data_IF_480134801603
#
_entry.id   IF_480134801603
#
_cell.length_a   1.000
_cell.length_b   1.000
_cell.length_c   1.000
_cell.angle_alpha   90.00
_cell.angle_beta   90.00
_cell.angle_gamma   90.00
#
_symmetry.space_group_name_H-M   'P 1'
#
loop_
_entity.id
_entity.type
_entity.pdbx_description
1 polymer ?
#
# COMPACT_ATOMS: atom_id res chain seq x y z
N UNK A 1 21.76 -4.88 -2.91
CA UNK A 1 21.58 -3.88 -1.35
C UNK A 1 19.98 -3.67 -1.41
N UNK A 2 19.16 -4.50 -1.01
CA UNK A 2 18.14 -4.07 -0.46
C UNK A 2 17.63 -5.21 0.69
N UNK A 3 18.48 -4.75 1.54
CA UNK A 3 17.42 -5.41 3.11
C UNK A 3 17.02 -4.49 3.65
N UNK A 4 15.26 -4.73 3.83
CA UNK A 4 14.48 -4.25 4.72
C UNK A 4 13.26 -5.54 5.57
N UNK A 5 14.34 -5.92 6.18
CA UNK A 5 13.58 -6.82 7.36
C UNK A 5 12.91 -5.89 8.12
N UNK A 6 11.60 -6.12 7.94
CA UNK A 6 11.28 -5.04 9.23
C UNK A 6 10.11 -6.52 10.28
N UNK A 7 10.08 -7.24 10.70
CA UNK A 7 9.74 -8.08 11.54
C UNK A 7 9.18 -7.30 12.62
N UNK A 8 8.04 -7.17 13.22
CA UNK A 8 7.10 -6.63 13.98
C UNK A 8 5.76 -7.72 14.35
N UNK A 9 6.72 -8.81 15.05
CA UNK A 9 5.44 -9.35 15.58
C UNK A 9 4.83 -9.48 17.02
N UNK A 10 3.34 -9.41 16.94
CA UNK A 10 2.78 -9.64 18.14
C UNK A 10 1.18 -10.50 17.29
N UNK A 11 1.86 -11.78 17.96
CA UNK A 11 0.69 -13.25 17.95
C UNK A 11 -0.44 -13.31 16.97
N UNK A 12 -0.72 -12.40 15.66
CA UNK A 12 -1.67 -12.43 15.09
C UNK A 12 -0.48 -12.67 13.75
N UNK A 13 -0.77 -13.81 12.62
CA UNK A 13 -0.14 -13.82 10.86
C UNK A 13 0.19 -12.16 10.69
N UNK A 14 1.77 -11.76 11.07
CA UNK A 14 1.89 -10.25 9.93
C UNK A 14 2.05 -11.42 8.77
N UNK A 15 1.34 -10.59 7.74
CA UNK A 15 1.67 -10.17 6.22
C UNK A 15 2.91 -9.90 5.95
N UNK A 16 4.15 -10.99 5.63
CA UNK A 16 5.45 -10.51 5.23
C UNK A 16 5.06 -9.88 3.57
N UNK A 17 4.83 -8.31 3.40
CA UNK A 17 4.90 -7.31 2.55
C UNK A 17 6.17 -7.53 1.46
N UNK A 18 6.18 -8.03 0.25
CA UNK A 18 7.53 -8.07 -0.35
C UNK A 18 7.59 -6.82 -1.15
N UNK A 19 8.42 -6.32 -1.76
CA UNK A 19 9.06 -4.94 -2.47
C UNK A 19 7.86 -5.05 -3.59
N UNK A 20 7.64 -6.60 -4.47
CA UNK A 20 7.23 -6.79 -5.51
C UNK A 20 5.07 -6.38 -5.30
N UNK A 21 4.73 -7.51 -4.08
CA UNK A 21 3.93 -7.19 -3.59
C UNK A 21 3.35 -5.65 -4.01
N UNK A 22 4.18 -4.87 -2.63
CA UNK A 22 3.40 -3.51 -2.54
C UNK A 22 3.77 -2.40 -3.86
N UNK A 23 4.82 -2.97 -4.90
CA UNK A 23 4.27 -2.01 -6.12
C UNK A 23 3.53 -2.42 -7.36
N UNK A 24 2.93 -3.77 -7.12
CA UNK A 24 1.72 -4.60 -7.60
C UNK A 24 0.39 -3.41 -7.06
N UNK A 25 0.27 -3.63 -5.84
CA UNK A 25 -0.88 -2.75 -5.26
C UNK A 25 -0.62 -1.42 -5.33
N UNK A 26 0.40 -0.93 -5.27
CA UNK A 26 0.26 0.81 -5.54
C UNK A 26 -0.31 1.14 -7.23
N UNK A 27 -0.02 0.12 -8.09
CA UNK A 27 0.13 -0.13 -9.65
C UNK A 27 -1.42 0.35 -9.66
N UNK A 28 -1.81 -0.84 -9.38
CA UNK A 28 -3.18 -1.63 -9.23
C UNK A 28 -4.44 -0.14 -9.22
N UNK A 29 -4.00 0.31 -7.74
CA UNK A 29 -4.76 1.31 -7.40
C UNK A 29 -4.90 2.48 -8.28
N UNK A 30 -3.23 3.20 -8.50
CA UNK A 30 -3.30 3.87 -9.17
C UNK A 30 -3.76 4.20 -10.77
N UNK A 31 -3.96 2.69 -11.26
CA UNK A 31 -4.95 2.55 -12.33
C UNK A 31 -6.29 2.64 -12.30
N UNK A 32 -6.73 2.67 -10.72
CA UNK A 32 -8.17 2.45 -10.66
C UNK A 32 -8.37 3.71 -10.53
N UNK A 33 -7.61 4.50 -9.91
CA UNK A 33 -7.65 6.25 -10.31
C UNK A 33 -8.00 7.08 -11.69
N UNK A 34 -6.73 5.96 -12.60
CA UNK A 34 -6.52 6.61 -14.05
C UNK A 34 -7.67 6.55 -14.65
N UNK A 35 -8.37 5.86 -14.31
CA UNK A 35 -10.17 4.76 -14.89
C UNK A 35 -11.20 5.61 -14.75
N UNK A 36 -11.58 6.56 -13.77
CA UNK A 36 -12.32 7.48 -13.57
C UNK A 36 -12.94 6.97 -12.03
N UNK A 37 -12.32 5.89 -11.54
CA UNK A 37 -12.75 5.03 -10.07
C UNK A 37 -12.83 5.48 -9.20
N UNK A 38 -12.39 7.26 -8.45
CA UNK A 38 -12.18 8.22 -7.74
C UNK A 38 -13.76 8.29 -7.39
N UNK A 39 -13.19 7.68 -6.41
CA UNK A 39 -14.10 7.47 -5.00
C UNK A 39 -14.12 9.28 -4.07
N UNK A 40 -14.94 9.84 -4.28
CA UNK A 40 -14.79 11.42 -3.75
C UNK A 40 -14.14 11.59 -2.56
N UNK A 41 -13.93 10.78 -1.51
CA UNK A 41 -13.35 10.64 -0.09
C UNK A 41 -12.08 9.84 -0.10
N UNK A 42 -11.64 9.09 -1.13
CA UNK A 42 -10.71 8.12 -1.85
C UNK A 42 -11.46 6.76 -1.12
N UNK A 43 -10.23 5.52 -1.68
CA UNK A 43 -10.85 4.48 -1.72
C UNK A 43 -11.52 3.24 -0.80
N UNK A 44 -12.51 2.76 -1.57
CA UNK A 44 -12.94 1.77 -0.67
C UNK A 44 -13.00 0.80 -0.49
N UNK A 45 -13.89 -0.15 0.36
CA UNK A 45 -13.24 -1.40 0.87
C UNK A 45 -13.38 -2.28 -0.79
N UNK A 46 -14.10 -1.94 -1.61
CA UNK A 46 -14.51 -2.93 -2.51
C UNK A 46 -13.57 -3.00 -3.89
N UNK A 47 -12.69 -1.32 -3.67
CA UNK A 47 -11.15 -1.10 -4.36
C UNK A 47 -10.48 -2.09 -3.69
N UNK A 48 -10.06 -2.78 -2.58
CA UNK A 48 -9.25 -2.97 -1.57
C UNK A 48 -9.52 -4.43 -1.76
N UNK A 49 -10.74 -5.03 -2.14
CA UNK A 49 -10.97 -6.32 -2.39
C UNK A 49 -10.76 -6.81 -3.34
N UNK A 50 -11.21 -5.85 -4.63
CA UNK A 50 -10.33 -6.34 -5.88
C UNK A 50 -9.25 -6.42 -5.77
N UNK A 51 -8.21 -5.52 -5.13
CA UNK A 51 -6.86 -5.37 -5.59
C UNK A 51 -6.27 -6.60 -4.75
N UNK A 52 -7.03 -7.35 -3.41
CA UNK A 52 -6.71 -8.81 -2.82
C UNK A 52 -6.88 -9.85 -3.95
N UNK A 53 -7.88 -9.65 -4.55
CA UNK A 53 -8.27 -10.76 -5.59
C UNK A 53 -6.99 -11.16 -6.79
N UNK A 54 -7.08 -10.10 -7.43
CA UNK A 54 -6.02 -10.04 -8.50
C UNK A 54 -4.54 -10.21 -8.24
N UNK A 55 -4.34 -9.56 -6.62
CA UNK A 55 -2.49 -9.51 -5.88
C UNK A 55 -2.48 -11.43 -5.75
N UNK A 56 -3.67 -11.80 -5.48
CA UNK A 56 -3.64 -13.38 -4.42
C UNK A 56 -3.89 -14.29 -5.95
N UNK A 57 -4.00 -13.94 -7.01
CA UNK A 57 -4.12 -14.48 -8.32
C UNK A 57 -2.60 -14.61 -8.11
N UNK A 58 -2.15 -13.55 -9.15
CA UNK A 58 -0.44 -13.55 -9.12
C UNK A 58 0.41 -13.50 -7.76
N UNK A 59 0.46 -13.65 -6.83
CA UNK A 59 1.37 -14.21 -6.34
C UNK A 59 1.10 -15.85 -5.52
N UNK A 60 -0.08 -16.25 -5.80
CA UNK A 60 -0.57 -17.04 -4.63
C UNK A 60 -0.72 -16.93 -3.31
N UNK A 61 -1.22 -15.58 -3.13
CA UNK A 61 -1.58 -15.24 -1.76
C UNK A 61 -2.85 -15.88 -1.15
N UNK A 62 -3.11 -15.73 0.21
CA UNK A 62 -4.31 -15.62 0.68
C UNK A 62 -4.63 -13.87 1.09
N UNK A 63 -4.76 -13.06 0.78
CA UNK A 63 -4.82 -11.51 1.93
C UNK A 63 -6.37 -11.20 1.17
N UNK A 64 -6.76 -10.25 2.52
CA UNK A 64 -7.87 -9.84 2.50
C UNK A 64 -7.89 -8.31 2.04
N UNK A 65 -8.98 -7.82 1.43
CA UNK A 65 -9.09 -6.01 1.72
C UNK A 65 -8.95 -5.55 2.87
N UNK A 66 -9.00 -6.05 3.83
CA UNK A 66 -8.33 -5.88 5.38
C UNK A 66 -7.06 -5.11 5.42
N UNK A 67 -6.57 -6.42 4.91
CA UNK A 67 -5.16 -6.46 4.79
C UNK A 67 -4.12 -5.40 4.01
N UNK A 68 -4.78 -5.37 2.62
CA UNK A 68 -4.83 -3.98 1.16
C UNK A 68 -4.76 -3.03 1.95
N UNK A 69 -5.80 -2.60 3.04
CA UNK A 69 -6.19 -1.16 3.24
C UNK A 69 -4.82 -0.77 4.39
N UNK A 70 -4.95 -1.95 5.09
CA UNK A 70 -3.82 -1.79 6.40
C UNK A 70 -2.34 -1.39 5.62
N UNK A 71 -2.29 -1.89 4.68
CA UNK A 71 -1.06 -1.86 3.89
C UNK A 71 -0.83 -0.33 3.09
N UNK A 72 -1.94 -0.40 2.49
CA UNK A 72 -2.20 0.88 2.19
C UNK A 72 -1.68 2.33 2.76
N UNK A 73 -2.28 2.07 3.89
CA UNK A 73 -1.95 3.51 4.97
C UNK A 73 -1.17 3.07 5.50
N UNK A 74 -0.22 2.26 5.96
CA UNK A 74 1.33 2.31 6.23
C UNK A 74 1.96 2.63 4.97
N UNK A 75 2.16 2.67 3.94
CA UNK A 75 2.27 3.25 2.79
C UNK A 75 2.23 5.14 2.96
N UNK A 76 1.17 4.79 2.25
CA UNK A 76 1.00 6.18 2.91
C UNK A 76 1.37 7.57 3.95
N UNK A 77 1.35 7.03 4.70
CA UNK A 77 2.38 7.76 6.31
C UNK A 77 3.67 7.72 5.58
N UNK A 78 4.41 6.50 5.19
CA UNK A 78 5.55 6.97 4.52
C UNK A 78 5.58 7.67 3.78
N UNK A 79 5.04 7.68 3.01
CA UNK A 79 4.86 9.00 1.82
C UNK A 79 4.76 10.39 2.42
N UNK A 80 3.55 10.57 3.01
CA UNK A 80 3.43 11.93 4.17
C UNK A 80 4.35 12.18 4.65
N UNK A 81 5.63 11.39 5.32
CA UNK A 81 6.73 11.59 6.34
C UNK A 81 7.67 12.32 5.26
N UNK A 82 7.91 11.39 4.12
CA UNK A 82 8.79 12.03 3.33
C UNK A 82 8.68 13.22 2.56
N UNK A 83 6.72 13.46 1.91
CA UNK A 83 7.08 15.01 1.47
C UNK A 83 7.11 15.99 2.75
N UNK A 84 6.62 15.23 4.18
CA UNK A 84 6.93 16.82 5.32
C UNK A 84 8.82 16.79 5.14
N UNK A 85 9.20 15.62 5.07
CA UNK A 85 10.80 16.38 5.49
C UNK A 85 11.46 17.09 4.04
N UNK A 86 10.33 16.41 2.44
CA UNK A 86 11.03 17.41 1.70
C UNK A 86 10.63 19.14 1.51
N UNK A 87 9.34 18.98 2.09
CA UNK A 87 8.66 20.42 2.22
C UNK A 87 9.48 21.55 3.26
N UNK A 88 9.78 20.77 4.70
CA UNK A 88 10.31 21.55 5.20
C UNK A 88 12.27 21.66 4.82
N UNK A 89 12.85 20.49 4.40
CA UNK A 89 14.30 20.55 3.71
C UNK A 89 13.97 22.24 2.51
N UNK A 90 12.97 22.07 2.05
CA UNK A 90 12.61 23.19 0.94
C UNK A 90 12.41 24.35 0.97
N UNK A 91 12.20 24.60 2.16
CA UNK A 91 11.32 25.82 2.82
C UNK A 91 12.91 26.27 3.80
N UNK A 92 13.87 25.88 3.65
CA UNK A 92 15.21 26.70 4.92
C UNK A 92 16.02 27.74 4.15
N UNK A 93 15.26 28.43 3.31
CA UNK A 93 15.76 29.60 2.45
C UNK A 93 14.83 30.99 2.58
#
# INVERSE_FOLDING_TARGET
>A
MENDVGVVGDGRAVVTWTSAMSTFMLKHMAALVESGARTSSGFKMMQYNGCARVLNEHFHQVLTGTQMSNHYMTIKKKFQKIKKIKDDCSGAL
#
